data_IF_666134826486
#
_entry.id   IF_666134826486
#
_cell.length_a   1.000
_cell.length_b   1.000
_cell.length_c   1.000
_cell.angle_alpha   90.00
_cell.angle_beta   90.00
_cell.angle_gamma   90.00
#
_symmetry.space_group_name_H-M   'P 1'
#
loop_
_entity.id
_entity.type
_entity.pdbx_description
1 polymer ?
#
# COMPACT_ATOMS: atom_id res chain seq x y z
N UNK A 1 13.63 -3.36 -2.47
CA UNK A 1 12.47 -3.51 -2.25
C UNK A 1 11.56 -2.76 -0.59
N UNK A 2 12.14 -1.95 -0.77
CA UNK A 2 11.21 -0.71 0.16
C UNK A 2 10.10 -0.23 -0.64
N UNK A 3 10.26 -0.18 -2.44
CA UNK A 3 9.54 0.85 -3.05
C UNK A 3 8.08 0.21 -2.78
N UNK A 4 7.62 -0.76 -3.31
CA UNK A 4 5.98 -0.54 -3.53
C UNK A 4 5.28 -0.73 -2.47
N UNK A 5 5.68 -1.29 -1.29
CA UNK A 5 5.13 -1.45 0.23
C UNK A 5 5.23 -0.25 0.87
N UNK A 6 6.14 0.67 0.81
CA UNK A 6 6.58 1.55 0.91
C UNK A 6 5.70 2.75 0.46
N UNK A 7 5.41 2.68 -1.14
CA UNK A 7 4.79 3.50 -1.62
C UNK A 7 3.41 3.05 -1.49
N UNK A 8 2.98 2.16 -1.01
CA UNK A 8 1.31 1.56 -0.34
C UNK A 8 1.70 2.32 0.92
N UNK A 9 2.34 1.54 2.03
CA UNK A 9 2.26 2.60 3.61
C UNK A 9 2.86 3.99 3.29
N UNK A 10 3.77 4.29 2.78
CA UNK A 10 3.81 5.57 2.34
C UNK A 10 2.32 6.84 2.32
N UNK A 11 1.53 6.15 1.31
CA UNK A 11 -0.06 6.60 1.25
C UNK A 11 -0.77 6.13 2.42
N UNK A 12 -0.66 4.83 2.95
CA UNK A 12 -0.75 5.21 4.07
C UNK A 12 -0.91 5.85 5.36
N UNK A 13 0.36 6.44 5.20
CA UNK A 13 0.73 6.90 6.52
C UNK A 13 1.14 8.36 7.05
N UNK A 14 1.21 9.02 5.51
CA UNK A 14 1.29 10.35 5.68
C UNK A 14 1.11 11.81 6.36
N UNK A 15 0.22 11.21 7.50
CA UNK A 15 0.06 11.75 9.10
C UNK A 15 -0.45 10.86 9.60
N UNK A 16 0.45 10.11 10.52
CA UNK A 16 -0.03 9.46 11.94
C UNK A 16 -1.43 9.14 11.60
N UNK A 17 -1.74 8.33 10.92
CA UNK A 17 -2.93 7.03 10.49
C UNK A 17 -3.16 6.76 9.20
N UNK A 18 -4.19 5.74 9.47
CA UNK A 18 -4.01 5.42 7.49
C UNK A 18 -4.83 6.59 7.25
N UNK A 19 -4.98 6.67 5.64
CA UNK A 19 -5.11 7.44 5.06
C UNK A 19 -7.09 7.20 4.49
N UNK A 20 -7.42 7.89 6.04
CA UNK A 20 -8.60 8.48 6.12
C UNK A 20 -8.95 9.55 6.72
N UNK A 21 -9.19 10.90 5.63
CA UNK A 21 -8.96 12.14 6.61
C UNK A 21 -9.61 11.93 7.74
N UNK A 22 -8.54 12.58 8.39
CA UNK A 22 -9.52 13.04 10.37
C UNK A 22 -11.20 13.08 10.11
N UNK A 23 -11.43 14.54 9.22
CA UNK A 23 -12.50 14.41 8.65
C UNK A 23 -13.40 13.55 8.41
N UNK A 24 -13.09 12.22 8.37
CA UNK A 24 -13.94 11.10 7.36
C UNK A 24 -14.09 10.27 9.30
N UNK A 25 -13.15 10.36 9.86
CA UNK A 25 -13.61 9.54 10.98
C UNK A 25 -14.40 10.41 12.04
N UNK A 26 -14.61 11.84 11.89
CA UNK A 26 -16.03 12.64 12.52
C UNK A 26 -17.22 12.21 12.43
N UNK A 27 -17.44 11.08 11.23
CA UNK A 27 -18.55 10.75 10.95
C UNK A 27 -18.96 9.36 11.29
N UNK A 28 -18.01 8.84 12.22
CA UNK A 28 -18.07 7.57 13.13
C UNK A 28 -18.53 8.61 14.97
N UNK A 29 -19.04 7.36 15.19
CA UNK A 29 -19.91 7.41 16.68
C UNK A 29 -18.41 7.64 17.43
N UNK A 30 -18.33 8.14 19.02
CA UNK A 30 -17.34 7.73 19.78
C UNK A 30 -16.71 6.19 19.76
N UNK A 31 -17.99 5.33 20.57
CA UNK A 31 -17.81 3.78 20.78
C UNK A 31 -17.24 2.72 19.04
N UNK A 32 -17.94 3.49 18.39
CA UNK A 32 -17.46 2.98 17.00
C UNK A 32 -16.16 2.83 16.27
N UNK A 33 -15.59 3.94 16.74
CA UNK A 33 -14.22 4.58 16.63
C UNK A 33 -13.46 3.60 17.54
N UNK A 34 -13.40 3.78 18.73
CA UNK A 34 -12.88 2.51 19.28
C UNK A 34 -12.97 1.70 18.94
N UNK A 35 -14.30 0.96 18.40
CA UNK A 35 -14.01 -0.50 17.67
C UNK A 35 -12.98 -0.59 16.77
N UNK A 36 -13.25 0.02 15.76
CA UNK A 36 -12.13 0.32 14.63
C UNK A 36 -10.71 0.44 15.08
N UNK A 37 -10.28 0.96 16.11
CA UNK A 37 -9.22 1.14 16.55
C UNK A 37 -8.54 0.11 16.75
N UNK A 38 -9.64 -0.75 17.80
CA UNK A 38 -9.52 -1.98 18.05
C UNK A 38 -9.05 -2.96 17.02
N UNK A 39 -9.86 -2.98 16.18
CA UNK A 39 -9.39 -3.78 15.00
C UNK A 39 -8.66 -3.64 14.52
N UNK A 40 -8.05 -2.52 14.19
CA UNK A 40 -6.84 -2.22 13.43
C UNK A 40 -5.41 -2.37 14.28
N UNK A 41 -5.61 -2.28 15.03
CA UNK A 41 -4.03 -2.60 16.31
C UNK A 41 -3.23 -3.73 16.13
N UNK A 42 -3.79 -4.90 15.90
CA UNK A 42 -3.06 -5.88 15.46
C UNK A 42 -2.50 -5.83 14.11
N UNK A 43 -3.23 -5.13 13.11
CA UNK A 43 -2.60 -5.31 11.95
C UNK A 43 -1.15 -3.91 12.03
N UNK A 44 -1.35 -2.83 12.71
CA UNK A 44 -0.84 -1.59 12.64
C UNK A 44 0.49 -1.86 13.23
N UNK A 45 0.21 -2.61 14.70
CA UNK A 45 1.51 -3.28 15.67
C UNK A 45 2.69 -3.82 14.65
N UNK A 46 2.25 -4.53 13.43
CA UNK A 46 2.71 -5.71 12.67
C UNK A 46 3.89 -4.50 11.57
N UNK A 47 3.42 -3.42 11.67
CA UNK A 47 4.30 -2.36 10.67
C UNK A 47 4.74 -1.16 11.54
N UNK A 48 4.40 -1.31 13.11
CA UNK A 48 5.70 -0.09 13.63
C UNK A 48 6.94 -0.46 13.59
N UNK A 49 7.75 -2.01 13.55
CA UNK A 49 9.18 -1.95 13.35
C UNK A 49 9.81 -1.43 12.64
N UNK A 50 9.63 -0.71 11.52
CA UNK A 50 9.65 -0.76 9.76
C UNK A 50 9.94 -1.84 9.48
N UNK A 51 9.00 -2.41 8.54
CA UNK A 51 9.11 -3.40 7.70
C UNK A 51 10.00 -3.70 7.50
N UNK A 52 10.99 -4.62 7.11
CA UNK A 52 12.18 -5.20 6.77
C UNK A 52 12.11 -6.36 5.82
N UNK A 53 11.02 -5.83 4.62
CA UNK A 53 10.25 -6.15 3.71
C UNK A 53 11.36 -7.64 2.55
N UNK A 54 12.47 -6.98 2.39
CA UNK A 54 13.50 -7.88 1.77
C UNK A 54 13.29 -9.07 2.74
N UNK A 55 12.76 -9.12 3.27
CA UNK A 55 13.26 -10.48 4.72
C UNK A 55 11.55 -10.99 4.92
N UNK A 56 10.50 -10.76 4.38
CA UNK A 56 8.83 -11.34 4.73
C UNK A 56 9.53 -12.37 4.09
N UNK A 57 9.21 -13.35 4.98
CA UNK A 57 9.38 -14.89 4.89
C UNK A 57 7.67 -15.10 3.76
N UNK A 58 7.22 -15.86 2.82
CA UNK A 58 6.38 -16.76 2.96
C UNK A 58 4.90 -16.77 4.08
N UNK A 59 6.10 -17.50 4.97
CA UNK A 59 5.17 -17.08 6.64
C UNK A 59 4.85 -16.13 7.35
N UNK A 60 5.61 -15.41 7.54
CA UNK A 60 5.74 -13.62 8.02
C UNK A 60 4.38 -13.16 6.74
N UNK A 61 4.46 -13.19 5.73
CA UNK A 61 3.13 -12.59 4.95
C UNK A 61 1.95 -12.94 4.99
N UNK A 62 1.71 -14.55 5.10
CA UNK A 62 0.70 -15.46 5.69
C UNK A 62 0.28 -15.06 6.93
N UNK A 63 0.73 -14.96 7.79
CA UNK A 63 0.52 -14.31 9.14
C UNK A 63 0.14 -12.90 9.13
N UNK A 64 0.77 -12.41 8.65
CA UNK A 64 0.19 -10.87 7.89
C UNK A 64 -1.45 -10.41 7.22
N UNK A 65 -1.44 -11.47 6.14
CA UNK A 65 -2.58 -12.04 5.42
C UNK A 65 -3.93 -12.24 6.44
N UNK A 66 -3.64 -13.50 7.24
CA UNK A 66 -4.63 -13.67 8.58
C UNK A 66 -5.12 -12.68 9.24
N UNK A 67 -4.00 -11.81 9.83
CA UNK A 67 -4.10 -10.96 10.70
C UNK A 67 -4.94 -9.70 10.04
N UNK A 68 -4.58 -9.23 8.73
CA UNK A 68 -5.37 -8.23 8.02
C UNK A 68 -7.19 -8.60 7.94
N UNK A 69 -7.34 -10.20 7.34
CA UNK A 69 -8.62 -10.98 6.59
C UNK A 69 -9.31 -10.14 8.56
N UNK A 70 -8.72 -10.49 9.89
CA UNK A 70 -9.15 -10.61 10.92
C UNK A 70 -10.18 -9.10 11.01
N UNK A 71 -8.95 -8.14 11.12
CA UNK A 71 -8.93 -6.12 11.03
C UNK A 71 -10.86 -6.51 9.87
N UNK A 72 -10.03 -7.15 8.96
CA UNK A 72 -11.42 -6.92 8.12
C UNK A 72 -13.27 -7.15 8.16
N UNK A 73 -12.99 -8.25 8.88
CA UNK A 73 -14.19 -9.06 9.47
C UNK A 73 -14.46 -8.22 10.76
N UNK A 74 -13.87 -7.70 11.66
CA UNK A 74 -14.28 -7.13 12.90
C UNK A 74 -14.41 -5.72 12.20
N UNK A 75 -13.89 -5.29 11.07
CA UNK A 75 -14.65 -3.82 10.73
C UNK A 75 -16.25 -3.64 10.04
N UNK A 76 -16.42 -4.89 9.53
CA UNK A 76 -17.08 -5.00 8.83
C UNK A 76 -18.37 -5.06 9.72
N UNK A 77 -18.17 -4.69 11.37
CA UNK A 77 -19.41 -4.75 12.06
C UNK A 77 -19.67 -3.02 12.38
N UNK A 78 -18.82 -2.42 11.80
CA UNK A 78 -19.46 -0.75 12.48
C UNK A 78 -19.68 -0.45 10.66
N UNK A 79 -20.64 0.09 10.84
CA UNK A 79 -21.42 0.78 9.53
C UNK A 79 -20.56 2.33 9.09
N UNK A 80 -20.13 3.37 9.64
CA UNK A 80 -19.64 4.23 9.84
C UNK A 80 -17.52 3.71 8.98
N UNK A 81 -17.56 2.33 8.90
CA UNK A 81 -16.05 1.78 8.03
C UNK A 81 -16.43 1.93 6.52
N UNK A 82 -17.80 1.48 6.44
CA UNK A 82 -17.87 1.01 5.15
C UNK A 82 -18.74 2.98 4.43
N UNK A 83 -18.91 3.99 5.06
CA UNK A 83 -19.12 4.72 4.84
C UNK A 83 -18.06 6.27 3.89
N UNK A 84 -16.62 5.58 5.16
CA UNK A 84 -15.33 5.93 4.83
C UNK A 84 -14.28 5.30 3.94
N UNK A 85 -15.03 4.25 3.89
CA UNK A 85 -14.58 2.74 2.82
C UNK A 85 -13.02 2.46 3.44
N UNK A 86 -12.79 2.65 4.87
CA UNK A 86 -11.91 1.79 5.56
C UNK A 86 -11.95 0.13 5.07
N UNK A 87 -12.97 -0.25 5.43
CA UNK A 87 -13.26 -1.51 4.93
C UNK A 87 -12.74 -1.96 3.27
N UNK A 88 -12.57 -1.09 2.14
CA UNK A 88 -11.94 -1.24 0.93
C UNK A 88 -10.59 -0.78 1.36
N UNK A 89 -9.66 -0.09 1.88
CA UNK A 89 -8.56 0.47 1.98
C UNK A 89 -8.00 -0.94 2.36
N UNK A 90 -8.48 -1.36 3.89
CA UNK A 90 -7.77 -2.35 4.77
C UNK A 90 -7.90 -3.70 3.51
N UNK A 91 -8.83 -3.97 3.03
CA UNK A 91 -8.60 -5.32 2.10
C UNK A 91 -7.73 -5.27 1.30
N UNK A 92 -7.21 -4.11 0.44
CA UNK A 92 -6.49 -3.92 -0.18
C UNK A 92 -5.08 -4.34 0.32
N UNK A 93 -5.06 -3.44 1.65
CA UNK A 93 -3.77 -3.83 1.95
C UNK A 93 -3.68 -4.96 2.13
N UNK A 94 -4.50 -6.06 2.77
CA UNK A 94 -4.46 -7.38 2.80
C UNK A 94 -4.04 -8.22 1.36
N UNK A 95 -4.82 -7.49 0.11
CA UNK A 95 -4.60 -7.91 -1.59
C UNK A 95 -3.15 -7.92 -1.44
N UNK A 96 -2.44 -6.64 -1.05
CA UNK A 96 -1.47 -6.23 -1.43
C UNK A 96 -0.15 -7.34 -0.90
N UNK A 97 -0.38 -7.36 0.49
CA UNK A 97 0.57 -7.95 1.09
C UNK A 97 0.40 -9.55 0.91
N UNK A 98 -0.74 -10.21 0.76
CA UNK A 98 -0.67 -11.58 -0.14
C UNK A 98 -0.12 -11.69 -1.26
N UNK A 99 -0.43 -10.95 -2.79
CA UNK A 99 0.19 -10.51 -3.59
C UNK A 99 2.14 -10.78 -3.67
N UNK A 100 2.18 -9.66 -2.94
CA UNK A 100 3.94 -9.43 -2.58
C UNK A 100 4.48 -10.21 -1.85
N UNK A 101 3.73 -11.87 -0.97
CA UNK A 101 4.32 -12.71 0.00
C UNK A 101 4.13 -13.69 -0.64
N UNK A 102 3.43 -13.93 -2.19
CA UNK A 102 2.92 -15.16 -2.92
C UNK A 102 3.59 -15.15 -3.65
N UNK A 103 2.69 -14.56 -4.99
CA UNK A 103 3.11 -14.26 -6.60
C UNK A 103 4.46 -13.21 -7.00
N UNK A 104 4.11 -12.39 -6.58
CA UNK A 104 5.08 -11.48 -6.66
C UNK A 104 6.69 -12.08 -6.42
N UNK A 105 6.59 -12.53 -5.38
CA UNK A 105 7.78 -12.82 -4.69
C UNK A 105 9.03 -13.70 -5.94
N UNK A 106 8.57 -13.95 -6.81
CA UNK A 106 9.85 -14.84 -7.67
C UNK A 106 9.99 -13.24 -8.14
N UNK A 107 9.49 -12.58 -8.94
CA UNK A 107 9.77 -11.25 -9.37
C UNK A 107 10.81 -10.17 -8.57
N UNK A 108 10.09 -10.08 -7.77
CA UNK A 108 11.34 -9.61 -6.16
C UNK A 108 12.23 -9.96 -6.32
N UNK A 109 12.74 -10.90 -6.44
CA UNK A 109 14.27 -11.19 -6.43
C UNK A 109 14.75 -11.18 -7.25
N UNK A 110 14.04 -11.40 -8.70
CA UNK A 110 14.54 -10.69 -10.22
C UNK A 110 15.03 -9.15 -10.05
N UNK A 111 14.25 -8.40 -9.21
CA UNK A 111 14.49 -7.12 -9.51
C UNK A 111 15.30 -6.11 -8.53
N UNK A 112 15.35 -7.28 -7.40
CA UNK A 112 17.03 -7.12 -6.46
C UNK A 112 18.18 -7.19 -7.14
N UNK A 113 18.43 -8.22 -8.04
CA UNK A 113 19.49 -8.77 -8.32
C UNK A 113 20.04 -7.70 -9.44
N UNK A 114 18.57 -7.24 -10.22
CA UNK A 114 19.19 -6.24 -11.16
C UNK A 114 19.22 -4.89 -10.75
N UNK A 115 18.38 -4.20 -10.02
CA UNK A 115 18.19 -3.15 -9.38
C UNK A 115 18.44 -2.08 -10.15
N UNK A 116 17.60 -2.39 -11.59
CA UNK A 116 17.68 -0.65 -12.06
C UNK A 116 17.86 0.44 -11.48
N UNK A 117 18.44 1.37 -12.24
CA UNK A 117 19.00 2.70 -11.97
C UNK A 117 17.22 3.39 -11.28
N UNK A 118 16.17 3.06 -12.28
CA UNK A 118 14.94 4.18 -11.80
C UNK A 118 14.59 3.33 -10.36
N UNK A 119 14.50 1.66 -10.26
CA UNK A 119 14.01 1.70 -8.72
C UNK A 119 14.64 2.24 -8.01
N UNK A 120 16.29 2.11 -7.95
CA UNK A 120 17.06 2.70 -6.92
C UNK A 120 17.09 4.32 -6.78
N UNK A 121 16.43 5.08 -7.84
CA UNK A 121 15.98 6.72 -7.44
C UNK A 121 15.14 6.50 -6.67
N UNK A 122 13.83 6.00 -6.99
CA UNK A 122 12.80 5.56 -6.50
C UNK A 122 13.04 5.30 -4.86
N UNK A 123 13.69 3.71 -4.70
CA UNK A 123 13.79 3.71 -3.23
C UNK A 123 14.59 4.76 -2.49
N UNK A 124 15.48 5.53 -3.23
CA UNK A 124 16.32 6.79 -2.37
C UNK A 124 15.13 7.70 -2.03
N UNK A 125 14.19 8.31 -2.86
CA UNK A 125 13.21 9.08 -2.81
C UNK A 125 11.96 8.81 -1.48
N UNK A 126 11.36 7.86 -1.31
CA UNK A 126 10.97 7.05 -0.65
C UNK A 126 11.55 7.13 1.04
N UNK A 127 13.17 6.65 1.06
CA UNK A 127 13.76 7.12 2.18
C UNK A 127 13.67 8.12 2.61
N UNK A 128 13.02 9.29 2.14
CA UNK A 128 13.01 10.54 2.28
C UNK A 128 11.77 11.26 2.10
N UNK A 129 10.77 10.44 2.53
CA UNK A 129 9.14 10.99 2.44
C UNK A 129 8.73 12.16 2.88
N UNK A 130 9.46 12.64 4.21
CA UNK A 130 9.31 13.40 4.77
C UNK A 130 9.10 14.85 4.03
N UNK A 131 10.04 14.52 3.01
CA UNK A 131 10.39 15.92 1.81
C UNK A 131 9.62 15.96 0.73
N UNK A 132 8.83 15.02 0.96
CA UNK A 132 7.60 14.73 -0.98
C UNK A 132 6.45 15.53 -0.15
N UNK A 133 6.08 16.21 -0.71
CA UNK A 133 4.36 17.19 -0.29
C UNK A 133 3.30 16.29 -1.11
N UNK A 134 3.59 15.59 -1.91
CA UNK A 134 2.19 14.62 -2.17
C UNK A 134 2.74 13.29 -2.75
N UNK A 135 2.00 12.07 -2.44
CA UNK A 135 2.42 10.55 -2.65
C UNK A 135 1.93 10.33 -3.78
N UNK A 136 0.76 11.51 -4.65
CA UNK A 136 0.54 11.41 -5.93
C UNK A 136 2.10 11.82 -7.15
N UNK A 137 3.06 12.54 -6.23
CA UNK A 137 3.92 13.03 -7.25
C UNK A 137 5.13 11.45 -7.14
N UNK A 138 5.27 10.78 -6.19
CA UNK A 138 6.15 10.00 -6.53
C UNK A 138 5.17 8.66 -7.13
N UNK A 139 3.87 8.89 -7.25
CA UNK A 139 3.53 7.44 -8.17
C UNK A 139 3.59 7.92 -9.75
N UNK A 140 3.04 9.01 -10.07
CA UNK A 140 3.29 9.92 -11.15
C UNK A 140 4.70 10.01 -11.63
N UNK A 141 6.13 9.79 -10.75
CA UNK A 141 7.34 9.97 -11.35
C UNK A 141 7.61 8.75 -11.74
N UNK A 142 7.13 7.55 -10.66
CA UNK A 142 8.16 6.28 -10.55
C UNK A 142 7.35 5.57 -11.37
N UNK A 143 5.79 5.62 -11.70
CA UNK A 143 4.99 4.45 -12.27
C UNK A 143 5.59 3.87 -13.82
N UNK A 144 5.89 5.06 -14.58
CA UNK A 144 6.12 4.64 -15.76
C UNK A 144 7.33 3.57 -15.75
N UNK A 145 8.13 4.16 -15.14
CA UNK A 145 9.83 3.61 -15.27
C UNK A 145 8.89 1.84 -14.39
N UNK A 146 8.72 1.87 -13.42
CA UNK A 146 8.32 0.44 -12.47
C UNK A 146 7.22 -0.34 -13.97
N UNK A 147 6.55 0.36 -14.32
CA UNK A 147 5.81 -0.45 -15.09
C UNK A 147 6.95 -1.16 -16.12
N UNK A 148 8.00 -0.12 -16.93
CA UNK A 148 8.80 -0.86 -18.14
C UNK A 148 9.79 -1.72 -17.43
N UNK A 149 10.23 -1.79 -16.59
CA UNK A 149 11.29 -2.38 -15.43
C UNK A 149 10.85 -3.85 -14.82
N UNK A 150 9.34 -3.88 -14.56
CA UNK A 150 8.69 -5.06 -14.45
C UNK A 150 8.53 -5.87 -15.29
N UNK A 151 7.82 -5.15 -15.92
CA UNK A 151 6.86 -5.50 -17.48
C UNK A 151 8.71 -6.58 -18.09
N UNK A 152 9.51 -5.43 -18.22
CA UNK A 152 11.18 -6.65 -19.17
C UNK A 152 11.95 -7.42 -18.35
N UNK A 153 11.92 -7.09 -16.60
CA UNK A 153 12.35 -8.38 -16.11
C UNK A 153 11.84 -9.43 -15.74
N UNK A 154 10.78 -9.10 -15.28
CA UNK A 154 9.83 -10.41 -14.84
C UNK A 154 8.00 -10.76 -15.83
N UNK A 155 8.05 -9.58 -16.53
CA UNK A 155 6.93 -9.55 -17.57
C UNK A 155 5.23 -8.98 -17.10
N UNK A 156 4.36 -8.59 -18.16
CA UNK A 156 3.47 -7.97 -18.18
C UNK A 156 2.35 -8.68 -16.88
N UNK A 157 2.51 -10.12 -16.66
CA UNK A 157 1.33 -10.74 -15.70
C UNK A 157 1.86 -10.27 -13.64
N UNK A 158 3.14 -9.82 -13.92
CA UNK A 158 3.38 -9.32 -12.83
C UNK A 158 3.01 -7.53 -13.05
N UNK A 159 2.82 -7.02 -13.40
CA UNK A 159 2.91 -5.08 -13.31
C UNK A 159 0.99 -5.46 -13.65
N UNK A 160 0.19 -6.03 -13.95
CA UNK A 160 -1.49 -5.71 -13.98
C UNK A 160 -1.81 -6.17 -12.83
N UNK A 161 -1.54 -6.78 -11.90
CA UNK A 161 -2.26 -6.99 -10.76
C UNK A 161 -1.55 -5.57 -9.58
N UNK A 162 -0.37 -5.35 -9.62
CA UNK A 162 0.33 -4.01 -9.30
C UNK A 162 -0.58 -2.85 -9.76
N UNK A 163 -0.46 -2.71 -10.96
CA UNK A 163 -1.40 -1.13 -11.35
C UNK A 163 -2.64 -1.29 -11.02
N UNK A 164 -3.48 -2.84 -10.90
CA UNK A 164 -4.85 -2.62 -10.15
C UNK A 164 -4.79 -2.14 -8.67
N UNK A 165 -3.55 -3.00 -7.99
CA UNK A 165 -3.42 -2.41 -6.75
C UNK A 165 -3.48 -1.10 -6.51
N UNK A 166 -3.00 -0.02 -7.43
CA UNK A 166 -2.20 1.07 -7.55
C UNK A 166 -3.81 2.03 -7.45
N UNK A 167 -4.79 1.67 -8.59
CA UNK A 167 -5.45 2.39 -9.19
C UNK A 167 -6.61 2.02 -8.08
N UNK A 168 -7.09 1.03 -7.85
CA UNK A 168 -8.03 0.68 -6.29
C UNK A 168 -8.04 1.94 -5.35
N UNK A 169 -6.02 1.57 -5.11
CA UNK A 169 -5.69 2.87 -4.02
C UNK A 169 -5.94 4.27 -3.64
N UNK A 170 -6.08 4.53 -5.57
CA UNK A 170 -6.30 6.39 -5.41
C UNK A 170 -7.19 6.77 -5.66
N UNK A 171 -8.51 5.48 -5.51
CA UNK A 171 -10.12 5.32 -5.64
C UNK A 171 -10.59 5.15 -4.45
N UNK A 172 -10.40 4.21 -3.04
CA UNK A 172 -10.81 4.18 -2.56
C UNK A 172 -10.30 5.25 -1.60
N UNK A 173 -8.91 5.67 -1.23
CA UNK A 173 -7.97 6.71 -0.74
C UNK A 173 -8.97 8.13 -1.10
N UNK A 174 -9.56 8.39 -2.40
CA UNK A 174 -9.98 9.69 -2.77
C UNK A 174 -8.79 10.33 -2.56
N UNK A 175 -7.70 9.86 -3.53
CA UNK A 175 -6.31 10.35 -3.53
C UNK A 175 -6.40 10.79 -5.27
N UNK A 176 -6.85 12.23 -5.85
CA UNK A 176 -7.12 12.77 -6.91
C UNK A 176 -5.35 13.09 -7.21
N UNK A 177 -4.68 11.96 -7.98
CA UNK A 177 -3.75 11.93 -8.89
C UNK A 177 -3.88 12.77 -10.26
N UNK A 178 -3.25 14.28 -10.18
CA UNK A 178 -3.35 14.57 -11.49
C UNK A 178 -2.91 13.91 -13.12
N UNK A 179 -3.86 13.26 -13.72
CA UNK A 179 -3.69 12.73 -14.61
C UNK A 179 -2.24 13.18 -15.05
N UNK A 180 -1.00 12.04 -15.81
CA UNK A 180 -0.15 12.15 -16.33
C UNK A 180 -0.71 12.21 -17.78
N UNK A 181 -0.93 13.44 -18.66
CA UNK A 181 -1.26 13.28 -20.16
C UNK A 181 -0.08 12.91 -20.62
N UNK A 182 0.48 12.07 -20.86
CA UNK A 182 1.44 11.81 -21.76
C UNK A 182 1.60 12.77 -23.48
N UNK A 183 1.23 14.00 -23.14
CA UNK A 183 1.42 14.60 -24.54
C UNK A 183 2.64 14.20 -25.13
N UNK A 184 2.22 13.51 -26.42
CA UNK A 184 3.50 12.85 -27.55
C UNK A 184 4.35 14.02 -28.15
#
# INVERSE_FOLDING_TARGET
MKLYLLIFFSLLQLNNGFFIPPENFQKCGLDESLGVILCIAPVTTLFQDNINLQNITRARGIRIVDECRNATTCLAQYPCVTQVQLDKVFNLLCDTISYFSTDFASCQKKLVAQMPPCMRDAEKNLLNIEKIGHPCDLISKYQPCMQTEITNICGEKYWTPLDTILKKLQKYAHIKCPIIDTEV
#
